data_IF_251010601963
#
_entry.id   IF_251010601963
#
_cell.length_a   1.000
_cell.length_b   1.000
_cell.length_c   1.000
_cell.angle_alpha   90.00
_cell.angle_beta   90.00
_cell.angle_gamma   90.00
#
_symmetry.space_group_name_H-M   'P 1'
#
loop_
_entity.id
_entity.type
_entity.pdbx_description
1 polymer ?
#
# COMPACT_ATOMS: atom_id res chain seq x y z
N UNK A 1 63.98 -55.02 3.50
CA UNK A 1 62.51 -55.54 3.38
C UNK A 1 61.39 -54.95 3.38
N UNK A 2 60.15 -54.78 2.36
CA UNK A 2 58.95 -54.72 2.74
C UNK A 2 59.05 -52.68 2.91
N UNK A 3 58.69 -52.19 1.85
CA UNK A 3 57.39 -51.58 1.42
C UNK A 3 56.51 -51.32 1.71
N UNK A 4 55.89 -50.01 2.12
CA UNK A 4 54.92 -49.45 2.12
C UNK A 4 54.64 -47.82 2.20
N UNK A 5 54.28 -47.20 0.89
CA UNK A 5 53.26 -45.71 0.79
C UNK A 5 52.29 -46.42 0.87
N UNK A 6 51.44 -45.84 1.62
CA UNK A 6 50.74 -44.12 1.34
C UNK A 6 50.25 -43.19 2.47
N UNK A 7 49.53 -41.79 2.14
CA UNK A 7 48.70 -41.25 1.11
C UNK A 7 48.61 -39.64 1.70
N UNK A 8 48.83 -39.16 0.42
CA UNK A 8 48.34 -37.87 0.40
C UNK A 8 47.05 -37.90 0.45
N UNK A 9 46.52 -36.76 1.54
CA UNK A 9 45.51 -36.43 1.26
C UNK A 9 45.04 -35.45 0.25
N UNK A 10 44.72 -35.50 -0.89
CA UNK A 10 44.11 -34.94 -1.59
C UNK A 10 43.02 -33.99 -1.13
N UNK A 11 43.01 -32.88 -0.55
CA UNK A 11 41.43 -32.06 -0.16
C UNK A 11 40.91 -31.97 -1.30
N UNK A 12 40.18 -31.89 -2.22
CA UNK A 12 39.47 -31.46 -3.36
C UNK A 12 38.44 -30.09 -2.97
N UNK A 13 38.74 -29.09 -2.92
CA UNK A 13 38.32 -27.90 -2.50
C UNK A 13 37.52 -27.53 -4.07
N UNK A 14 35.57 -28.27 -3.92
CA UNK A 14 35.06 -27.88 -4.18
C UNK A 14 34.64 -26.89 -4.85
N UNK A 15 35.13 -25.45 -5.37
CA UNK A 15 34.46 -23.98 -5.54
C UNK A 15 33.22 -24.08 -6.44
N UNK A 16 32.21 -24.36 -5.83
CA UNK A 16 30.97 -23.92 -6.50
C UNK A 16 30.76 -22.45 -6.57
N UNK A 17 31.23 -22.10 -7.50
CA UNK A 17 31.12 -20.96 -8.36
C UNK A 17 29.74 -21.29 -8.91
N UNK A 18 28.31 -21.34 -7.71
CA UNK A 18 27.02 -21.08 -8.73
C UNK A 18 27.18 -19.56 -9.07
N UNK A 19 26.96 -19.39 -10.56
CA UNK A 19 26.47 -18.08 -11.37
C UNK A 19 24.99 -17.79 -10.68
N UNK A 20 25.42 -16.85 -9.72
CA UNK A 20 24.44 -15.80 -9.18
C UNK A 20 23.91 -14.92 -10.17
N UNK A 21 23.61 -15.31 -11.38
CA UNK A 21 22.74 -14.41 -12.43
C UNK A 21 22.28 -13.32 -11.25
N UNK A 22 22.30 -12.35 -11.39
CA UNK A 22 21.91 -10.97 -10.69
C UNK A 22 19.83 -11.33 -11.10
N UNK A 23 18.92 -11.94 -10.49
CA UNK A 23 17.73 -12.14 -10.70
C UNK A 23 17.60 -10.84 -10.25
N UNK A 24 17.59 -9.94 -11.80
CA UNK A 24 16.67 -8.43 -11.18
C UNK A 24 15.54 -8.59 -10.38
N UNK A 25 15.29 -8.18 -9.49
CA UNK A 25 14.21 -7.87 -8.49
C UNK A 25 13.25 -6.87 -9.35
N UNK A 26 12.31 -7.65 -9.71
CA UNK A 26 11.35 -6.43 -10.69
C UNK A 26 10.64 -6.24 -9.86
N UNK A 27 11.01 -4.94 -9.52
CA UNK A 27 10.35 -4.26 -8.57
C UNK A 27 8.57 -3.74 -8.99
N UNK A 28 7.85 -4.25 -8.10
CA UNK A 28 5.98 -4.33 -8.11
C UNK A 28 5.67 -3.29 -9.63
N UNK A 29 5.36 -3.34 -10.69
CA UNK A 29 4.24 -2.87 -11.64
C UNK A 29 3.39 -2.25 -10.88
N UNK A 30 2.52 -2.64 -10.02
CA UNK A 30 1.41 -2.75 -9.36
C UNK A 30 1.53 -2.96 -8.07
N UNK A 31 0.64 -1.79 -7.47
CA UNK A 31 0.21 -2.12 -5.51
C UNK A 31 -0.95 -1.91 -5.65
N UNK A 32 -1.51 -2.66 -4.89
CA UNK A 32 -2.60 -2.26 -4.22
C UNK A 32 -2.96 -2.00 -2.69
N UNK A 33 -3.68 -1.57 -2.02
CA UNK A 33 -4.33 -1.80 -0.51
C UNK A 33 -5.47 -0.84 -0.14
N UNK A 34 -5.48 -0.77 0.80
CA UNK A 34 -6.66 0.38 1.77
C UNK A 34 -5.85 1.20 2.46
N UNK A 35 -6.10 2.30 2.96
CA UNK A 35 -5.88 3.42 3.53
C UNK A 35 -6.68 3.95 4.18
N UNK A 36 -6.93 4.67 5.47
CA UNK A 36 -7.41 5.53 6.24
C UNK A 36 -7.63 6.76 5.92
N UNK A 37 -8.33 7.76 6.56
CA UNK A 37 -8.41 9.16 6.12
C UNK A 37 -7.32 9.09 6.83
N UNK A 38 -6.53 10.59 6.15
CA UNK A 38 -5.30 11.40 6.89
C UNK A 38 -4.41 10.59 6.46
N UNK A 39 -3.90 9.31 6.09
CA UNK A 39 -3.02 8.24 6.01
C UNK A 39 -2.37 8.73 4.75
N UNK A 40 -0.80 8.00 4.47
CA UNK A 40 -0.02 8.16 3.49
C UNK A 40 0.43 6.74 2.61
N UNK A 41 0.19 6.90 1.86
CA UNK A 41 0.63 5.66 0.55
C UNK A 41 1.84 5.80 0.11
N UNK A 42 2.95 4.81 0.46
CA UNK A 42 4.30 5.23 -0.26
C UNK A 42 4.65 4.88 -1.77
N UNK A 43 5.45 5.12 -2.01
CA UNK A 43 5.53 4.48 -3.32
C UNK A 43 6.66 3.56 -2.94
N UNK A 44 6.71 2.37 -3.86
CA UNK A 44 7.47 0.88 -3.57
C UNK A 44 8.86 1.08 -3.52
N UNK A 45 9.13 2.13 -4.82
CA UNK A 45 10.48 2.66 -5.53
C UNK A 45 10.25 3.64 -6.25
N UNK A 46 11.55 4.52 -6.28
CA UNK A 46 11.70 6.06 -6.66
C UNK A 46 11.23 7.40 -6.26
N UNK A 47 10.51 7.60 -6.97
CA UNK A 47 9.74 8.86 -6.23
C UNK A 47 8.00 8.71 -7.00
N UNK A 48 7.09 9.41 -6.47
CA UNK A 48 5.76 9.85 -6.80
C UNK A 48 5.61 10.12 -8.50
N UNK A 49 6.61 10.80 -8.81
CA UNK A 49 6.81 11.16 -10.23
C UNK A 49 6.88 9.75 -11.17
N UNK A 50 7.48 8.35 -10.43
CA UNK A 50 7.42 7.70 -10.91
C UNK A 50 6.40 6.44 -11.26
N UNK A 51 5.01 7.40 -10.69
CA UNK A 51 4.10 6.07 -10.57
C UNK A 51 2.63 6.53 -10.74
N UNK A 52 1.62 6.60 -10.87
CA UNK A 52 0.14 6.87 -11.10
C UNK A 52 -0.17 6.34 -9.66
N UNK A 53 -1.07 7.46 -8.70
CA UNK A 53 -2.19 6.44 -7.66
C UNK A 53 -3.75 7.10 -8.25
N UNK A 54 -4.34 5.88 -8.14
CA UNK A 54 -6.16 6.13 -7.88
C UNK A 54 -6.77 5.35 -6.89
N UNK A 55 -7.24 6.33 -6.34
CA UNK A 55 -8.28 6.15 -4.97
C UNK A 55 -9.35 6.29 -5.42
N UNK A 56 -10.22 5.12 -4.64
CA UNK A 56 -11.32 4.48 -4.42
C UNK A 56 -12.15 4.89 -3.07
N UNK A 57 -13.48 5.27 -2.72
CA UNK A 57 -13.99 5.09 -1.43
C UNK A 57 -13.93 3.87 -1.12
N UNK A 58 -14.08 3.19 -0.13
CA UNK A 58 -14.07 1.72 0.65
C UNK A 58 -15.01 1.97 1.40
N UNK A 59 -14.75 2.51 2.86
CA UNK A 59 -15.70 2.63 3.75
C UNK A 59 -16.28 4.22 3.83
N UNK A 60 -17.37 4.06 3.37
CA UNK A 60 -18.37 5.66 3.60
C UNK A 60 -19.53 6.06 4.12
N UNK A 61 -20.34 6.57 4.89
CA UNK A 61 -21.61 6.46 5.48
C UNK A 61 -21.70 5.47 6.73
N UNK A 62 -22.31 6.22 8.15
CA UNK A 62 -22.99 5.37 8.92
C UNK A 62 -24.16 5.12 8.74
N UNK A 63 -24.67 4.04 9.70
CA UNK A 63 -25.68 3.96 9.95
C UNK A 63 -25.71 3.48 11.33
N UNK A 64 -26.71 4.32 11.84
CA UNK A 64 -26.74 4.02 13.05
C UNK A 64 -28.30 3.13 14.00
N UNK A 65 -28.54 2.80 14.48
CA UNK A 65 -29.43 2.09 15.36
C UNK A 65 -30.19 2.58 15.60
N UNK A 66 -31.61 2.52 14.77
CA UNK A 66 -32.78 2.72 15.14
C UNK A 66 -32.89 4.25 14.29
N UNK A 67 -32.16 4.75 13.48
CA UNK A 67 -32.29 5.95 12.68
C UNK A 67 -32.53 5.54 11.46
N UNK A 68 -33.11 4.86 10.99
CA UNK A 68 -33.53 4.18 9.79
C UNK A 68 -34.46 5.35 8.92
N UNK A 69 -34.02 6.17 7.96
CA UNK A 69 -34.73 7.12 7.44
C UNK A 69 -34.66 8.73 7.69
N UNK A 70 -33.61 8.53 8.45
CA UNK A 70 -33.20 10.00 9.07
C UNK A 70 -32.00 10.48 8.52
N UNK A 71 -30.75 9.35 8.54
CA UNK A 71 -29.73 9.47 7.78
C UNK A 71 -29.63 10.19 6.62
N UNK A 72 -28.49 10.81 6.44
CA UNK A 72 -28.12 11.21 5.23
C UNK A 72 -26.64 11.62 4.54
N UNK A 73 -26.29 10.97 4.02
CA UNK A 73 -24.65 11.36 3.10
C UNK A 73 -24.87 12.06 2.24
N UNK A 74 -24.12 13.91 2.50
CA UNK A 74 -24.37 14.59 1.68
C UNK A 74 -23.47 14.52 0.82
N UNK A 75 -22.18 14.55 1.09
CA UNK A 75 -20.96 14.70 0.80
C UNK A 75 -19.99 13.19 0.58
N UNK A 76 -18.95 13.53 -0.47
CA UNK A 76 -17.70 12.03 0.10
C UNK A 76 -16.45 13.09 -0.97
N UNK A 77 -15.72 12.88 0.27
CA UNK A 77 -13.97 13.54 -0.42
C UNK A 77 -13.11 12.23 -0.43
N UNK A 78 -12.70 12.48 -1.78
CA UNK A 78 -11.46 11.37 -1.72
C UNK A 78 -10.85 11.45 -3.00
N UNK A 79 -9.83 11.94 -2.51
CA UNK A 79 -8.38 12.01 -3.41
C UNK A 79 -7.15 12.51 -2.55
N UNK A 80 -5.96 12.17 -3.14
CA UNK A 80 -4.82 11.69 -2.78
C UNK A 80 -4.39 13.30 -3.68
N UNK A 81 -3.68 14.21 -2.02
CA UNK A 81 -1.94 14.76 -2.49
C UNK A 81 -0.41 14.38 -1.94
N UNK A 82 0.54 14.95 -3.14
CA UNK A 82 1.35 14.93 -2.86
C UNK A 82 1.94 15.36 -1.36
N UNK A 83 2.24 14.24 -0.26
CA UNK A 83 2.99 15.09 0.75
C UNK A 83 4.35 15.24 0.90
N UNK A 84 5.63 14.33 0.56
CA UNK A 84 6.59 14.37 -0.24
C UNK A 84 6.77 13.65 -1.49
N UNK A 85 8.52 13.57 -1.56
CA UNK A 85 8.85 13.32 -3.08
C UNK A 85 8.66 11.20 -3.05
N UNK A 86 8.25 10.69 -1.69
CA UNK A 86 7.68 9.30 -2.39
C UNK A 86 6.25 9.01 -1.30
N UNK A 87 5.44 9.95 -0.97
CA UNK A 87 4.14 9.46 -0.80
C UNK A 87 2.96 10.75 -1.35
N UNK A 88 2.12 9.96 -1.28
CA UNK A 88 0.73 11.12 -0.98
C UNK A 88 0.14 10.83 0.33
N UNK A 89 -0.43 11.87 0.69
CA UNK A 89 -1.68 12.00 1.86
C UNK A 89 -2.72 11.38 1.35
N UNK A 90 -3.81 10.61 1.82
CA UNK A 90 -4.94 10.49 1.35
C UNK A 90 -6.18 11.00 2.05
N UNK A 91 -7.08 11.73 1.55
CA UNK A 91 -8.47 12.38 2.08
C UNK A 91 -9.26 11.49 1.58
N UNK A 92 -9.79 10.88 2.76
CA UNK A 92 -10.64 9.44 2.76
C UNK A 92 -11.90 10.16 3.76
N UNK A 93 -12.62 11.25 3.52
CA UNK A 93 -13.96 11.40 4.47
C UNK A 93 -15.26 12.10 4.06
N UNK A 94 -16.26 11.83 4.37
CA UNK A 94 -17.77 11.98 3.85
C UNK A 94 -18.89 12.96 4.92
N UNK A 95 -19.41 13.94 4.22
CA UNK A 95 -19.92 14.19 5.19
C UNK A 95 -21.67 13.98 5.11
N UNK A 96 -21.76 13.40 6.89
CA UNK A 96 -23.21 13.09 7.57
C UNK A 96 -23.69 13.64 8.17
N UNK A 97 -25.18 13.93 7.96
CA UNK A 97 -25.64 14.51 8.97
C UNK A 97 -26.98 13.69 9.65
N UNK A 98 -27.15 13.74 10.75
CA UNK A 98 -28.27 13.47 11.72
C UNK A 98 -29.74 14.32 11.58
N UNK A 99 -30.93 13.45 11.63
CA UNK A 99 -31.79 13.91 11.16
C UNK A 99 -31.96 15.31 10.34
N UNK A 100 -33.44 15.55 9.57
CA UNK A 100 -33.48 16.33 8.57
C UNK A 100 -33.53 17.69 8.91
N UNK A 101 -33.27 18.16 10.04
CA UNK A 101 -33.12 19.11 10.72
C UNK A 101 -31.66 20.17 10.69
N UNK A 102 -30.52 19.94 9.74
CA UNK A 102 -29.59 20.54 9.68
C UNK A 102 -28.70 20.59 11.24
N UNK A 103 -28.62 19.79 12.14
CA UNK A 103 -27.90 21.07 13.35
C UNK A 103 -27.01 19.61 13.79
N UNK A 104 -27.01 18.89 12.85
CA UNK A 104 -25.54 17.95 13.52
C UNK A 104 -25.53 17.59 12.16
N UNK A 105 -24.56 17.97 11.57
CA UNK A 105 -23.38 18.15 10.48
C UNK A 105 -22.30 17.67 10.42
N UNK A 106 -21.48 16.82 10.17
CA UNK A 106 -20.01 16.98 10.28
C UNK A 106 -19.48 16.02 9.24
N UNK A 107 -18.30 16.15 9.33
CA UNK A 107 -17.23 15.56 8.55
C UNK A 107 -16.80 13.94 9.46
N UNK A 108 -16.70 13.06 8.99
CA UNK A 108 -16.64 11.82 9.41
C UNK A 108 -15.79 10.71 8.50
N UNK A 109 -14.45 10.42 9.39
CA UNK A 109 -13.58 9.71 8.83
C UNK A 109 -13.81 8.31 8.05
N UNK A 110 -13.20 7.98 6.53
CA UNK A 110 -13.74 6.82 6.21
C UNK A 110 -12.31 6.27 5.61
N UNK A 111 -12.33 5.49 4.84
CA UNK A 111 -11.59 4.76 4.26
C UNK A 111 -11.56 4.99 2.74
N UNK A 112 -10.20 4.27 1.60
CA UNK A 112 -10.02 4.25 0.67
C UNK A 112 -9.52 3.16 0.63
N UNK A 113 -9.86 2.39 -1.18
CA UNK A 113 -9.07 1.61 -1.56
C UNK A 113 -7.86 2.69 -2.75
N UNK A 114 -6.66 2.51 -2.38
CA UNK A 114 -5.70 2.48 -3.91
C UNK A 114 -5.28 2.02 -4.41
N UNK A 115 -4.83 2.14 -5.88
CA UNK A 115 -3.59 1.32 -6.83
C UNK A 115 -2.67 1.78 -6.91
N UNK A 116 -1.69 2.10 -6.84
CA UNK A 116 -0.68 2.34 -7.48
C UNK A 116 0.27 1.78 -8.81
N UNK A 117 0.20 2.18 -9.87
CA UNK A 117 1.19 2.13 -11.36
C UNK A 117 1.97 2.52 -11.41
N UNK A 118 2.94 1.70 -12.14
CA UNK A 118 4.45 2.36 -12.65
C UNK A 118 4.04 3.04 -13.95
N UNK A 119 4.56 4.27 -14.21
CA UNK A 119 4.18 5.14 -15.29
C UNK A 119 5.59 4.55 -16.29
#
# INVERSE_FOLDING_TARGET
MRALRPALAACVLAALTGCATPGRSSAPRSVSGTVAHGDVVAVPSGTVNDWSLMVAPMRMGVEEPRSENDNRLLAIRVFATVANDTSWQVTAQYRFGYALNNASVFWVPGSANYLLVRR
#
